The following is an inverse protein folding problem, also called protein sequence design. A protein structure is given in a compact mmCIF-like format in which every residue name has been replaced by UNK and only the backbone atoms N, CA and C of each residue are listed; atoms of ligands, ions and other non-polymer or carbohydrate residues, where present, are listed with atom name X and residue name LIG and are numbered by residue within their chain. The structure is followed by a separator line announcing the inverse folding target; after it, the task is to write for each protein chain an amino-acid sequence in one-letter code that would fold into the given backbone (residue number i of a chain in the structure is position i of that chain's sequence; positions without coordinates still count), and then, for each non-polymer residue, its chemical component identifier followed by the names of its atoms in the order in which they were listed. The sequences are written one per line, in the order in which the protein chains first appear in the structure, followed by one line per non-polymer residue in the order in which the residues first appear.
data_IF_763413020365
#
_entry.id   IF_763413020365
#
_cell.length_a   1.000
_cell.length_b   1.000
_cell.length_c   1.000
_cell.angle_alpha   90.00
_cell.angle_beta   90.00
_cell.angle_gamma   90.00
#
_symmetry.space_group_name_H-M   'P 1'
#
loop_
_entity.id
_entity.type
_entity.pdbx_description
1 polymer ?
#
# COMPACT_ATOMS: atom_id res chain seq x y z
N UNK A 1 81.21 -5.65 14.44
CA UNK A 1 80.30 -7.18 15.52
C UNK A 1 78.76 -6.64 15.68
N UNK A 2 78.40 -5.41 16.32
CA UNK A 2 77.00 -5.12 16.86
C UNK A 2 75.90 -5.05 15.87
N UNK A 3 77.03 -3.85 14.90
CA UNK A 3 75.87 -3.47 13.77
C UNK A 3 75.49 -4.53 12.35
N UNK A 4 76.19 -5.40 12.82
CA UNK A 4 75.63 -6.57 11.59
C UNK A 4 74.92 -7.52 12.72
N UNK A 5 74.61 -7.67 13.85
CA UNK A 5 73.60 -8.11 14.45
C UNK A 5 72.35 -7.53 14.58
N UNK A 6 72.71 -5.60 15.00
CA UNK A 6 71.44 -5.01 14.56
C UNK A 6 70.67 -5.06 12.94
N UNK A 7 71.23 -4.93 12.16
CA UNK A 7 71.18 -4.89 10.66
C UNK A 7 70.14 -6.32 10.11
N UNK A 8 70.64 -7.39 10.88
CA UNK A 8 70.29 -8.48 10.64
C UNK A 8 69.01 -8.86 11.39
N UNK A 9 68.63 -8.01 12.61
CA UNK A 9 67.32 -8.22 13.17
C UNK A 9 67.03 -6.93 13.05
N UNK A 10 66.61 -6.15 12.63
CA UNK A 10 66.01 -5.42 11.75
C UNK A 10 65.65 -5.87 10.43
N UNK A 11 66.26 -6.22 9.40
CA UNK A 11 65.74 -6.92 8.31
C UNK A 11 64.85 -8.48 8.59
N UNK A 12 65.17 -9.45 9.67
CA UNK A 12 63.88 -10.18 10.51
C UNK A 12 62.93 -9.68 10.84
N UNK A 13 63.08 -8.38 11.55
CA UNK A 13 61.74 -7.75 11.92
C UNK A 13 60.73 -7.04 10.86
N UNK A 14 61.50 -6.57 9.97
CA UNK A 14 60.75 -6.22 8.69
C UNK A 14 60.08 -7.01 7.94
N UNK A 15 60.30 -8.40 7.53
CA UNK A 15 60.13 -9.42 6.93
C UNK A 15 58.97 -10.21 7.95
N UNK A 16 59.24 -10.79 9.54
CA UNK A 16 58.31 -10.94 10.22
C UNK A 16 56.86 -9.80 10.05
N UNK A 17 56.92 -8.70 10.06
CA UNK A 17 55.94 -7.91 9.86
C UNK A 17 54.98 -7.88 8.90
N UNK A 18 53.84 -8.86 9.21
CA UNK A 18 52.80 -9.00 8.29
C UNK A 18 52.17 -7.66 7.49
N UNK A 19 52.52 -6.53 8.43
CA UNK A 19 51.67 -5.16 7.64
C UNK A 19 52.90 -4.18 6.91
N UNK A 20 53.93 -5.03 6.35
CA UNK A 20 55.01 -4.29 6.06
C UNK A 20 55.12 -4.88 4.25
N UNK A 21 54.22 -5.20 4.37
CA UNK A 21 54.59 -5.47 2.46
C UNK A 21 53.29 -6.15 2.04
N UNK A 22 53.05 -7.01 0.83
CA UNK A 22 51.76 -6.92 0.03
C UNK A 22 50.58 -7.76 1.03
N UNK A 23 50.54 -7.93 1.33
CA UNK A 23 49.85 -8.59 2.88
C UNK A 23 48.75 -7.01 3.10
N UNK A 24 49.38 -6.05 3.79
CA UNK A 24 48.49 -4.91 3.84
C UNK A 24 47.39 -4.55 2.76
N UNK A 25 48.45 -4.47 1.60
CA UNK A 25 47.71 -3.80 0.08
C UNK A 25 46.53 -5.20 -0.25
N UNK A 26 46.72 -6.02 -0.18
CA UNK A 26 46.19 -7.28 -0.95
C UNK A 26 45.07 -6.65 0.21
N UNK A 27 45.12 -6.38 1.60
CA UNK A 27 43.87 -6.30 2.35
C UNK A 27 43.20 -4.97 2.43
N UNK A 28 43.96 -3.85 2.18
CA UNK A 28 42.79 -2.93 1.52
C UNK A 28 42.47 -3.29 0.26
N UNK A 29 42.95 -3.72 -0.78
CA UNK A 29 41.98 -4.30 -1.82
C UNK A 29 40.75 -4.71 -1.68
N UNK A 30 40.91 -6.19 -0.72
CA UNK A 30 40.15 -6.96 -0.51
C UNK A 30 38.95 -6.09 -0.02
N UNK A 31 38.77 -5.23 1.21
CA UNK A 31 38.38 -4.40 1.82
C UNK A 31 37.34 -3.85 1.16
N UNK A 32 37.99 -2.77 0.03
CA UNK A 32 37.54 -1.92 -0.99
C UNK A 32 36.91 -2.47 -2.34
N UNK A 33 37.32 -4.08 -2.19
CA UNK A 33 36.39 -5.18 -3.21
C UNK A 33 34.97 -5.03 -2.72
N UNK A 34 35.02 -5.53 -1.14
CA UNK A 34 33.80 -6.07 -0.47
C UNK A 34 33.27 -4.73 0.00
N UNK A 35 33.49 -3.40 0.09
CA UNK A 35 33.28 -2.10 0.11
C UNK A 35 32.22 -1.93 -1.11
N UNK A 36 32.70 -1.84 -2.39
CA UNK A 36 31.84 -2.40 -3.43
C UNK A 36 30.91 -2.81 -4.04
N UNK A 37 31.02 -3.86 -3.43
CA UNK A 37 29.89 -4.87 -3.27
C UNK A 37 28.85 -4.65 -2.29
N UNK A 38 29.27 -4.11 -1.27
CA UNK A 38 27.96 -3.90 -0.25
C UNK A 38 27.61 -2.41 -0.76
N UNK A 39 28.42 -1.54 -1.12
CA UNK A 39 27.68 -0.36 -1.53
C UNK A 39 26.74 -0.21 -2.86
N UNK A 40 26.80 -1.62 -3.64
CA UNK A 40 25.80 -1.73 -4.95
C UNK A 40 24.63 -2.32 -4.14
N UNK A 41 24.82 -3.52 -3.18
CA UNK A 41 23.50 -3.97 -2.85
C UNK A 41 22.88 -3.34 -1.44
N UNK A 42 23.25 -2.02 -1.57
CA UNK A 42 23.22 -1.12 -0.44
C UNK A 42 21.82 -0.73 -1.26
N UNK A 43 22.81 0.23 -2.62
CA UNK A 43 21.45 0.85 -4.12
C UNK A 43 20.58 0.12 -4.09
N UNK A 44 20.78 -0.89 -4.68
CA UNK A 44 19.98 -1.70 -4.81
C UNK A 44 18.45 -1.90 -4.13
N UNK A 45 18.79 -2.04 -2.61
CA UNK A 45 18.05 -2.52 -1.70
C UNK A 45 17.01 -1.25 -1.73
N UNK A 46 17.48 -0.23 -1.62
CA UNK A 46 16.94 1.43 -1.22
C UNK A 46 16.28 2.02 -2.78
N UNK A 47 16.33 1.20 -3.96
CA UNK A 47 15.55 0.92 -5.00
C UNK A 47 13.88 0.05 -4.67
N UNK A 48 14.49 -1.06 -4.48
CA UNK A 48 13.53 -1.77 -4.31
C UNK A 48 12.40 -1.39 -2.98
N UNK A 49 13.20 -0.81 -1.71
CA UNK A 49 12.31 -0.22 -1.01
C UNK A 49 11.36 1.15 -1.22
N UNK A 50 12.31 1.78 -1.68
CA UNK A 50 11.43 3.10 -2.70
C UNK A 50 10.43 2.84 -3.66
N UNK A 51 10.64 1.63 -4.30
CA UNK A 51 9.33 0.99 -4.99
C UNK A 51 8.25 0.44 -4.34
N UNK A 52 8.81 -0.43 -3.17
CA UNK A 52 7.81 -0.62 -2.24
C UNK A 52 6.66 0.17 -1.76
N UNK A 53 7.44 1.05 -1.05
CA UNK A 53 6.50 2.42 -0.52
C UNK A 53 5.80 3.00 -1.55
N UNK A 54 6.53 3.29 -2.70
CA UNK A 54 5.28 4.09 -3.55
C UNK A 54 4.26 2.84 -3.94
N UNK A 55 4.37 1.50 -4.27
CA UNK A 55 3.35 0.73 -4.40
C UNK A 55 2.35 0.73 -3.14
N UNK A 56 2.35 0.96 -1.89
CA UNK A 56 2.00 0.96 -0.74
C UNK A 56 0.98 1.97 -0.77
N UNK A 57 1.36 3.46 -0.98
CA UNK A 57 0.95 4.51 -1.09
C UNK A 57 0.00 4.23 -2.49
N UNK A 58 -0.10 4.07 -3.26
CA UNK A 58 -0.42 3.59 -4.12
C UNK A 58 -2.10 3.05 -3.79
N UNK A 59 -1.50 1.97 -3.53
CA UNK A 59 -3.00 0.87 -2.93
C UNK A 59 -3.53 1.84 -1.87
N UNK A 60 -3.15 2.01 -1.16
CA UNK A 60 -3.48 3.35 -0.15
C UNK A 60 -4.51 4.45 -0.88
N UNK A 61 -4.04 4.90 -1.81
CA UNK A 61 -4.68 5.69 -2.21
C UNK A 61 -5.75 5.59 -3.30
N UNK A 62 -5.58 4.26 -3.91
CA UNK A 62 -6.77 3.17 -4.45
C UNK A 62 -8.04 3.06 -3.46
N UNK A 63 -7.84 2.17 -2.47
CA UNK A 63 -8.69 1.97 -1.13
C UNK A 63 -9.22 3.34 -0.94
N UNK A 64 -8.70 4.80 -0.80
CA UNK A 64 -9.42 5.76 -0.59
C UNK A 64 -10.29 6.60 -1.50
N UNK A 65 -9.69 5.92 -2.73
CA UNK A 65 -10.83 6.20 -3.81
C UNK A 65 -12.19 5.52 -4.06
N UNK A 66 -11.77 4.00 -4.13
CA UNK A 66 -12.72 3.51 -4.05
C UNK A 66 -13.57 3.18 -3.21
N UNK A 67 -13.34 3.63 -1.48
CA UNK A 67 -13.95 4.51 -0.42
C UNK A 67 -14.76 5.29 -1.25
N UNK A 68 -14.18 6.15 -1.20
CA UNK A 68 -14.86 7.92 -1.33
C UNK A 68 -15.84 8.13 -3.18
N UNK A 69 -15.00 7.27 -3.92
CA UNK A 69 -15.75 7.48 -5.28
C UNK A 69 -17.23 7.26 -5.12
N UNK A 70 -17.81 5.64 -4.50
CA UNK A 70 -19.29 5.42 -4.72
C UNK A 70 -19.92 6.73 -3.59
N UNK A 71 -19.40 6.72 -2.95
CA UNK A 71 -20.20 8.09 -2.45
C UNK A 71 -20.18 9.29 -2.53
N UNK A 72 -19.25 9.97 -3.53
CA UNK A 72 -19.88 10.90 -4.44
C UNK A 72 -19.87 10.83 -5.64
N UNK A 73 -20.81 9.62 -5.84
CA UNK A 73 -21.69 9.63 -7.63
C UNK A 73 -22.89 10.68 -7.60
N UNK A 74 -23.52 10.52 -7.04
CA UNK A 74 -24.63 11.55 -7.30
C UNK A 74 -23.72 13.36 -7.07
N UNK A 75 -22.83 13.66 -6.73
CA UNK A 75 -22.29 15.10 -7.16
C UNK A 75 -22.00 14.90 -8.84
N UNK A 76 -22.07 13.95 -9.62
CA UNK A 76 -21.35 14.04 -11.56
C UNK A 76 -23.29 14.21 -11.98
N UNK A 77 -23.22 14.61 -13.09
CA UNK A 77 -24.35 14.98 -13.81
C UNK A 77 -24.42 13.93 -14.40
N UNK A 78 -25.69 13.53 -14.62
CA UNK A 78 -26.31 12.65 -15.36
C UNK A 78 -26.76 13.17 -16.87
N UNK A 79 -27.04 12.65 -17.28
CA UNK A 79 -28.01 12.89 -18.93
C UNK A 79 -28.94 14.17 -18.70
N UNK A 80 -29.66 13.60 -17.58
CA UNK A 80 -31.04 14.47 -17.04
C UNK A 80 -30.72 15.62 -16.68
N UNK A 81 -29.92 15.63 -15.77
CA UNK A 81 -29.52 17.00 -14.46
C UNK A 81 -27.84 17.30 -14.30
N UNK A 82 -27.75 17.97 -14.46
CA UNK A 82 -27.01 18.74 -14.06
C UNK A 82 -26.09 18.30 -12.59
N UNK A 83 -25.06 18.12 -12.25
CA UNK A 83 -23.76 17.61 -11.18
C UNK A 83 -23.79 19.09 -10.36
N UNK A 84 -22.69 18.92 -9.25
CA UNK A 84 -23.24 19.95 -8.51
C UNK A 84 -21.96 20.67 -9.18
N UNK A 85 -21.34 20.14 -9.48
CA UNK A 85 -19.50 20.47 -10.24
C UNK A 85 -19.89 20.43 -11.59
N UNK A 86 -20.78 20.58 -12.35
CA UNK A 86 -21.08 21.28 -13.69
C UNK A 86 -21.02 22.49 -14.26
N UNK A 87 -20.37 22.83 -14.85
CA UNK A 87 -19.98 24.32 -15.44
C UNK A 87 -21.18 25.50 -15.43
N UNK A 88 -21.44 26.12 -14.48
CA UNK A 88 -22.67 26.85 -14.55
C UNK A 88 -22.61 27.54 -16.05
N UNK A 89 -21.32 27.50 -16.99
CA UNK A 89 -21.67 28.29 -18.64
C UNK A 89 -22.22 27.52 -19.49
N UNK A 90 -23.11 27.04 -19.34
CA UNK A 90 -24.29 26.07 -19.84
C UNK A 90 -23.54 25.16 -21.31
N UNK A 91 -21.51 25.04 -20.92
CA UNK A 91 -20.62 24.22 -21.69
C UNK A 91 -21.07 22.86 -21.52
N UNK A 92 -20.87 21.68 -22.42
CA UNK A 92 -21.40 20.27 -22.29
C UNK A 92 -19.97 19.61 -21.83
N UNK A 93 -19.15 20.42 -21.89
CA UNK A 93 -17.78 19.62 -21.05
C UNK A 93 -17.96 19.93 -19.58
N UNK A 94 -17.21 18.50 -19.38
CA UNK A 94 -17.17 17.65 -17.90
C UNK A 94 -16.25 18.95 -17.37
N UNK A 95 -16.26 19.14 -16.14
CA UNK A 95 -15.47 19.88 -15.06
C UNK A 95 -14.21 18.90 -14.60
N UNK A 96 -13.26 19.17 -14.45
CA UNK A 96 -12.02 18.51 -13.81
C UNK A 96 -12.29 17.62 -12.86
N UNK A 97 -13.46 17.62 -11.95
CA UNK A 97 -14.12 16.92 -11.06
C UNK A 97 -14.75 16.12 -11.58
N UNK A 98 -15.36 16.28 -12.24
CA UNK A 98 -16.44 15.45 -13.17
C UNK A 98 -15.61 14.29 -14.33
N UNK A 99 -14.65 14.66 -14.35
CA UNK A 99 -14.01 13.77 -15.58
C UNK A 99 -13.20 12.94 -13.99
N UNK A 100 -12.50 13.37 -13.35
CA UNK A 100 -11.42 12.52 -12.27
C UNK A 100 -12.77 11.37 -12.35
N UNK A 101 -14.01 11.75 -11.35
CA UNK A 101 -15.22 10.88 -11.25
C UNK A 101 -15.53 10.00 -12.17
N UNK A 102 -15.93 10.63 -13.74
CA UNK A 102 -15.97 9.80 -14.72
C UNK A 102 -15.30 8.78 -15.20
N UNK A 103 -13.59 8.34 -14.46
CA UNK A 103 -12.77 7.35 -14.61
C UNK A 103 -13.44 6.14 -13.95
N UNK A 104 -14.64 6.33 -13.21
CA UNK A 104 -14.75 4.93 -11.80
C UNK A 104 -16.04 4.37 -13.08
N UNK A 105 -15.94 3.01 -12.97
CA UNK A 105 -16.78 2.41 -13.55
C UNK A 105 -18.33 2.26 -12.53
N UNK A 106 -19.12 3.28 -12.41
CA UNK A 106 -20.19 3.04 -11.28
C UNK A 106 -21.57 2.45 -11.95
N UNK A 107 -21.31 1.96 -12.82
CA UNK A 107 -22.79 1.15 -13.56
C UNK A 107 -22.19 0.05 -13.03
N UNK A 108 -20.63 -0.85 -13.28
CA UNK A 108 -20.73 -1.93 -12.60
C UNK A 108 -20.29 -2.13 -10.80
N UNK A 109 -19.62 -1.34 -10.59
CA UNK A 109 -19.86 -0.91 -9.14
C UNK A 109 -20.86 -1.53 -8.70
N UNK A 110 -22.04 -0.35 -9.59
CA UNK A 110 -23.65 -0.17 -8.44
C UNK A 110 -24.70 -1.64 -8.64
N UNK A 111 -24.13 -2.29 -9.68
CA UNK A 111 -24.15 -3.58 -10.16
C UNK A 111 -24.14 -5.03 -9.09
N UNK A 112 -22.52 -4.91 -9.06
CA UNK A 112 -22.09 -5.69 -7.93
C UNK A 112 -22.47 -5.63 -6.49
N UNK A 113 -23.03 -4.05 -6.07
CA UNK A 113 -23.38 -3.82 -4.79
C UNK A 113 -24.66 -4.00 -4.82
N UNK A 114 -25.74 -4.15 -5.83
CA UNK A 114 -27.00 -4.50 -5.89
C UNK A 114 -26.83 -6.36 -5.80
N UNK A 115 -26.35 -6.95 -6.21
CA UNK A 115 -25.64 -8.44 -6.27
C UNK A 115 -25.61 -8.87 -4.69
N UNK A 116 -24.45 -8.15 -4.38
CA UNK A 116 -23.87 -9.02 -3.13
C UNK A 116 -24.91 -8.54 -1.70
N UNK A 117 -25.74 -7.06 -2.15
CA UNK A 117 -27.08 -6.73 -1.52
C UNK A 117 -28.14 -7.97 -1.07
N UNK A 118 -28.54 -8.61 -2.69
CA UNK A 118 -28.91 -9.66 -3.12
C UNK A 118 -28.94 -10.96 -2.36
N UNK A 119 -28.04 -11.48 -2.55
CA UNK A 119 -27.36 -12.73 -2.10
C UNK A 119 -27.49 -12.43 -0.50
N UNK A 120 -26.74 -11.60 -0.16
CA UNK A 120 -27.03 -11.44 1.21
C UNK A 120 -28.72 -11.53 2.06
N UNK A 121 -29.55 -10.50 1.32
CA UNK A 121 -30.80 -10.57 1.48
C UNK A 121 -31.79 -11.92 1.53
N UNK A 122 -31.26 -12.70 0.41
CA UNK A 122 -31.29 -14.19 0.50
C UNK A 122 -31.14 -15.61 1.34
N UNK A 123 -29.91 -15.28 2.06
CA UNK A 123 -29.21 -15.81 3.05
C UNK A 123 -29.99 -14.96 4.11
N UNK A 124 -30.07 -14.34 4.73
CA UNK A 124 -31.46 -13.55 5.81
C UNK A 124 -32.81 -13.97 5.63
N UNK A 125 -33.09 -14.35 4.48
CA UNK A 125 -34.41 -14.67 4.50
C UNK A 125 -34.42 -16.37 4.59
N UNK A 126 -33.49 -16.74 4.11
CA UNK A 126 -33.60 -18.09 4.95
C UNK A 126 -33.03 -18.83 5.57
N UNK A 127 -32.95 -17.84 6.75
CA UNK A 127 -32.77 -17.80 8.58
C UNK A 127 -33.82 -16.96 8.90
N UNK A 128 -35.52 -17.08 8.06
CA UNK A 128 -36.11 -16.17 8.77
C UNK A 128 -36.50 -17.52 10.27
N UNK A 129 -36.97 -16.73 11.29
CA UNK A 129 -37.03 -17.49 12.26
C UNK A 129 -38.36 -17.91 12.46
N UNK A 130 -39.45 -19.16 12.50
CA UNK A 130 -40.63 -18.87 12.22
C UNK A 130 -41.51 -18.85 13.14
N UNK A 131 -40.65 -17.87 14.09
CA UNK A 131 -41.52 -17.17 15.29
C UNK A 131 -41.02 -15.80 14.91
N UNK A 132 -41.95 -14.99 15.00
CA UNK A 132 -41.65 -13.39 15.51
C UNK A 132 -42.26 -13.19 16.07
N UNK A 133 -41.01 -13.01 17.30
CA UNK A 133 -40.27 -12.43 19.04
C UNK A 133 -41.64 -11.36 19.17
N UNK A 134 -42.93 -11.17 20.02
CA UNK A 134 -43.32 -10.47 20.22
C UNK A 134 -42.97 -9.58 22.02
N UNK A 135 -43.22 -8.61 22.34
CA UNK A 135 -43.44 -8.11 23.56
C UNK A 135 -41.82 -8.00 23.44
N UNK A 136 -41.17 -8.14 25.09
CA UNK A 136 -39.36 -7.72 25.15
C UNK A 136 -38.63 -8.56 24.09
N UNK A 137 -38.79 -9.25 23.59
CA UNK A 137 -38.08 -9.76 22.94
C UNK A 137 -37.71 -9.53 21.50
N UNK A 138 -38.99 -8.78 20.88
CA UNK A 138 -38.80 -8.14 19.95
C UNK A 138 -37.97 -6.87 19.93
N UNK A 139 -37.56 -6.66 20.97
CA UNK A 139 -36.22 -5.29 21.19
C UNK A 139 -34.93 -6.04 21.15
N UNK A 140 -34.98 -7.22 21.54
CA UNK A 140 -33.59 -7.66 21.19
C UNK A 140 -33.28 -8.37 20.02
N UNK A 141 -34.73 -8.52 19.06
CA UNK A 141 -34.67 -8.81 17.86
C UNK A 141 -33.95 -8.18 17.19
N UNK A 142 -34.73 -6.91 17.47
CA UNK A 142 -34.56 -5.07 16.50
C UNK A 142 -32.39 -5.15 16.71
N UNK A 143 -32.27 -5.08 18.28
CA UNK A 143 -30.97 -5.27 18.87
C UNK A 143 -30.14 -6.11 18.22
N UNK A 144 -30.23 -7.24 17.72
CA UNK A 144 -29.46 -8.49 17.47
C UNK A 144 -29.49 -8.26 15.66
N UNK A 145 -30.66 -7.44 15.24
CA UNK A 145 -30.43 -7.26 13.92
C UNK A 145 -29.70 -6.06 13.16
N UNK A 146 -29.51 -4.80 14.33
CA UNK A 146 -28.61 -3.77 14.11
C UNK A 146 -27.51 -4.23 14.41
N UNK A 147 -26.96 -5.39 15.15
CA UNK A 147 -25.35 -5.71 15.03
C UNK A 147 -24.94 -6.49 13.98
N UNK A 148 -26.13 -7.13 13.10
CA UNK A 148 -25.52 -7.82 11.81
C UNK A 148 -26.42 -6.88 10.59
N UNK A 149 -26.93 -5.80 10.65
CA UNK A 149 -27.14 -5.17 9.26
C UNK A 149 -26.13 -4.95 8.53
N UNK A 150 -25.30 -4.68 7.77
CA UNK A 150 -24.64 -4.30 6.73
C UNK A 150 -24.00 -3.02 7.07
N UNK A 151 -23.68 -2.48 8.04
CA UNK A 151 -23.05 -1.53 8.18
C UNK A 151 -22.06 -1.52 6.76
N UNK A 152 -22.36 -0.68 6.23
CA UNK A 152 -22.07 0.37 4.99
C UNK A 152 -20.04 -0.20 5.61
N UNK A 153 -19.23 -1.11 4.35
CA UNK A 153 -18.21 -1.66 4.55
C UNK A 153 -17.35 -0.52 5.64
N UNK A 154 -16.83 -0.92 6.69
CA UNK A 154 -16.14 -0.38 7.48
C UNK A 154 -15.59 1.45 7.06
N UNK A 155 -16.25 2.07 7.43
CA UNK A 155 -15.66 3.55 7.44
C UNK A 155 -14.41 3.45 7.29
#
# INVERSE_FOLDING_TARGET
MAARIQSTWRGYLSRKNPLQGGGMHAFVVSIKKANKLTSKAVKRFKEIEKAREQQEMLEEKKRWLNYTLPKLHHLIRTKEIPGIYSLKDGRQELSFIERLLNCYDFSNFMHELNYERKKFSEQFQSLKPAYRFQGSFRKCEQDWKQQYLLQNPKL
#
